data_IF_518910377612
#
_entry.id   IF_518910377612
#
_cell.length_a   1.000
_cell.length_b   1.000
_cell.length_c   1.000
_cell.angle_alpha   90.00
_cell.angle_beta   90.00
_cell.angle_gamma   90.00
#
_symmetry.space_group_name_H-M   'P 1'
#
loop_
_entity.id
_entity.type
_entity.pdbx_description
1 polymer ?
#
# COMPACT_ATOMS: atom_id res chain seq x y z
N UNK A 1 -17.42 35.41 1.91
CA UNK A 1 -17.02 34.38 3.05
C UNK A 1 -16.92 32.82 2.60
N UNK A 2 -15.74 32.44 2.00
CA UNK A 2 -15.66 31.09 1.32
C UNK A 2 -15.20 30.06 2.47
N UNK A 3 -16.53 29.21 2.70
CA UNK A 3 -16.03 28.59 3.72
C UNK A 3 -14.97 27.12 2.94
N UNK A 4 -13.63 27.59 3.50
CA UNK A 4 -12.31 26.23 3.19
C UNK A 4 -13.14 24.65 3.69
N UNK A 5 -13.77 24.46 2.43
CA UNK A 5 -13.90 23.03 2.89
C UNK A 5 -12.80 22.33 2.76
N UNK A 6 -12.41 21.85 3.78
CA UNK A 6 -10.83 21.00 4.58
C UNK A 6 -11.95 19.42 3.79
N UNK A 7 -11.59 19.16 2.72
CA UNK A 7 -11.60 18.03 2.12
C UNK A 7 -10.69 16.92 3.52
N UNK A 8 -11.48 16.57 4.08
CA UNK A 8 -11.50 15.29 5.01
C UNK A 8 -10.82 14.36 4.26
N UNK A 9 -9.34 14.10 4.27
CA UNK A 9 -9.08 13.23 3.51
C UNK A 9 -9.69 11.54 3.64
N UNK A 10 -9.91 11.09 2.89
CA UNK A 10 -10.50 9.17 3.11
C UNK A 10 -9.74 8.42 4.19
N UNK A 11 -9.06 8.84 4.45
CA UNK A 11 -8.10 8.33 5.97
C UNK A 11 -8.07 9.06 6.72
N UNK A 12 -8.08 10.06 6.88
CA UNK A 12 -8.68 10.98 8.36
C UNK A 12 -10.07 10.61 8.77
N UNK A 13 -11.11 10.05 7.92
CA UNK A 13 -12.40 9.51 8.28
C UNK A 13 -12.15 7.69 8.68
N UNK A 14 -11.18 7.00 8.38
CA UNK A 14 -10.83 6.16 8.95
C UNK A 14 -10.27 5.10 10.06
N UNK A 15 -9.43 6.49 10.49
CA UNK A 15 -8.69 6.21 11.67
C UNK A 15 -8.43 7.44 12.71
N UNK A 16 -8.38 6.77 13.84
CA UNK A 16 -8.41 8.01 15.33
C UNK A 16 -7.15 8.49 15.18
N UNK A 17 -6.11 8.76 14.57
CA UNK A 17 -5.21 9.86 14.72
C UNK A 17 -4.40 10.02 13.53
N UNK A 18 -4.20 11.58 12.99
CA UNK A 18 -3.26 12.01 11.75
C UNK A 18 -1.91 11.00 11.73
N UNK A 19 -1.12 10.44 12.07
CA UNK A 19 -0.12 9.31 11.99
C UNK A 19 -0.95 8.48 11.83
N UNK A 20 -1.67 7.28 11.94
CA UNK A 20 -2.67 6.33 11.77
C UNK A 20 -3.03 6.74 9.58
N UNK A 21 -3.43 7.89 9.91
CA UNK A 21 -4.25 8.53 8.61
C UNK A 21 -3.07 8.52 7.37
N UNK A 22 -2.06 9.01 7.58
CA UNK A 22 -0.63 8.77 6.90
C UNK A 22 -0.43 7.62 6.54
N UNK A 23 0.17 6.84 7.74
CA UNK A 23 0.10 5.55 7.57
C UNK A 23 0.02 4.55 6.65
N UNK A 24 -1.85 4.32 6.90
CA UNK A 24 -2.90 3.57 5.80
C UNK A 24 -2.79 4.75 4.55
N UNK A 25 -2.31 5.63 4.83
CA UNK A 25 -2.18 6.04 2.99
C UNK A 25 -1.22 5.95 2.70
N UNK A 26 -0.10 5.58 2.69
CA UNK A 26 1.44 5.03 2.39
C UNK A 26 1.62 3.84 2.19
N UNK A 27 0.85 2.53 3.49
CA UNK A 27 0.51 1.67 2.98
C UNK A 27 -0.31 1.04 1.93
N UNK A 28 -1.41 2.12 1.54
CA UNK A 28 -2.14 1.98 0.42
C UNK A 28 -1.91 1.96 -0.97
N UNK A 29 -0.91 3.30 -1.12
CA UNK A 29 -0.30 3.30 -2.14
C UNK A 29 0.58 2.32 -2.37
N UNK A 30 1.30 1.93 -1.51
CA UNK A 30 2.51 0.50 -1.92
C UNK A 30 1.76 -0.64 -2.40
N UNK A 31 0.70 -0.95 -1.65
CA UNK A 31 -0.03 -2.33 -1.75
C UNK A 31 -0.68 -1.79 -2.99
N UNK A 32 -1.22 -0.65 -3.39
CA UNK A 32 -2.22 -0.72 -5.07
C UNK A 32 -0.55 -0.75 -6.42
N UNK A 33 0.62 0.09 -5.69
CA UNK A 33 1.45 -0.35 -6.87
C UNK A 33 1.91 -1.99 -7.08
N UNK A 34 2.05 -2.49 -5.94
CA UNK A 34 2.87 -4.17 -5.86
C UNK A 34 1.28 -4.69 -6.79
N UNK A 35 0.42 -4.60 -6.20
CA UNK A 35 -1.08 -5.47 -6.92
C UNK A 35 -0.73 -5.24 -8.03
N UNK A 36 -0.57 -3.93 -8.77
CA UNK A 36 -0.57 -3.69 -9.74
C UNK A 36 0.37 -3.96 -11.38
N UNK A 37 1.65 -4.35 -10.57
CA UNK A 37 2.80 -4.96 -10.81
C UNK A 37 2.76 -6.27 -10.72
N UNK A 38 2.14 -6.94 -9.64
CA UNK A 38 2.35 -8.15 -10.09
C UNK A 38 0.92 -8.76 -10.73
N UNK A 39 0.02 -8.04 -10.90
CA UNK A 39 -1.26 -8.83 -11.95
C UNK A 39 -0.76 -8.01 -12.55
N UNK A 40 0.14 -7.43 -13.52
CA UNK A 40 1.17 -7.63 -15.25
C UNK A 40 2.27 -8.69 -15.38
N UNK A 41 2.29 -9.81 -14.82
CA UNK A 41 3.28 -10.50 -14.38
C UNK A 41 2.74 -11.05 -15.82
N UNK A 42 0.93 -11.69 -15.70
CA UNK A 42 0.22 -12.11 -16.56
C UNK A 42 0.50 -13.71 -15.63
N UNK A 43 1.11 -14.33 -14.65
CA UNK A 43 1.27 -15.18 -13.82
C UNK A 43 -0.02 -16.33 -12.62
N UNK A 44 0.12 -17.26 -13.04
CA UNK A 44 -0.82 -18.54 -12.09
C UNK A 44 -0.44 -17.28 -10.74
N UNK A 45 -1.21 -16.99 -9.76
CA UNK A 45 -1.03 -17.15 -8.29
C UNK A 45 0.23 -17.75 -8.00
N UNK A 46 -0.05 -18.75 -8.09
CA UNK A 46 1.05 -19.70 -6.97
C UNK A 46 2.70 -19.51 -7.22
N UNK A 47 2.43 -19.05 -8.69
CA UNK A 47 3.85 -18.87 -9.07
C UNK A 47 4.32 -17.12 -9.05
N UNK A 48 3.68 -16.11 -9.61
CA UNK A 48 3.76 -14.92 -8.88
C UNK A 48 4.42 -15.44 -7.04
N UNK A 49 3.37 -15.96 -6.01
CA UNK A 49 3.99 -15.87 -5.06
C UNK A 49 5.07 -16.16 -4.54
N UNK A 50 5.97 -17.44 -5.68
CA UNK A 50 7.18 -17.60 -5.44
C UNK A 50 7.61 -17.10 -5.90
N UNK A 51 7.56 -16.13 -6.65
CA UNK A 51 8.68 -14.39 -7.03
C UNK A 51 8.50 -13.96 -6.51
N UNK A 52 7.54 -13.24 -5.68
CA UNK A 52 7.82 -12.76 -4.28
C UNK A 52 7.76 -13.18 -3.01
N UNK A 53 8.57 -14.30 -2.91
CA UNK A 53 8.93 -15.23 -1.80
C UNK A 53 8.18 -15.67 -0.58
N UNK A 54 6.74 -15.32 -1.43
CA UNK A 54 5.15 -16.01 -0.09
C UNK A 54 4.97 -17.11 -0.66
N UNK A 55 3.88 -17.39 0.60
CA UNK A 55 2.90 -18.35 0.76
C UNK A 55 2.12 -17.73 -0.74
N UNK A 56 1.17 -19.22 -1.17
CA UNK A 56 -0.10 -18.25 -1.74
C UNK A 56 -1.35 -17.59 -1.39
N UNK A 57 -1.85 -17.96 -0.06
CA UNK A 57 -2.73 -17.37 0.75
C UNK A 57 -2.47 -15.78 1.21
N UNK A 58 -0.78 -15.68 1.31
CA UNK A 58 -0.36 -14.09 1.39
C UNK A 58 -0.54 -13.91 0.08
N UNK A 59 -0.18 -13.95 -0.99
CA UNK A 59 -0.43 -13.21 -1.71
C UNK A 59 -2.01 -13.13 -2.04
N UNK A 60 -2.66 -13.93 -1.96
CA UNK A 60 -4.32 -13.61 -2.19
C UNK A 60 -4.98 -12.31 -0.74
N UNK A 61 -4.15 -12.18 -0.22
CA UNK A 61 -4.45 -10.86 1.10
C UNK A 61 -3.89 -9.95 0.33
N UNK A 62 -3.00 -10.07 0.13
CA UNK A 62 -2.51 -8.55 -0.90
C UNK A 62 -3.51 -8.25 -2.16
N UNK A 63 -3.70 -9.22 -3.08
CA UNK A 63 -4.60 -9.43 -4.40
C UNK A 63 -5.81 -8.88 -3.75
N UNK A 64 -6.50 -8.96 -2.90
CA UNK A 64 -7.81 -8.84 -2.49
C UNK A 64 -7.90 -7.66 -0.80
N UNK A 65 -6.49 -6.83 -1.42
CA UNK A 65 -6.68 -5.26 -0.61
C UNK A 65 -6.29 -5.19 0.93
N UNK A 66 -6.30 -6.75 1.97
CA UNK A 66 -6.09 -6.73 3.12
C UNK A 66 -5.32 -5.86 3.40
N UNK A 67 -5.32 -4.05 3.62
CA UNK A 67 -4.21 -4.04 4.00
C UNK A 67 -3.80 -4.01 5.87
N UNK A 68 -4.67 -4.44 6.39
CA UNK A 68 -4.71 -4.34 8.10
C UNK A 68 -3.77 -5.32 8.38
N UNK A 69 -3.71 -6.34 7.32
CA UNK A 69 -2.73 -7.73 7.18
C UNK A 69 -1.04 -7.34 7.14
N UNK A 70 -0.81 -6.24 6.31
CA UNK A 70 0.85 -5.66 5.69
C UNK A 70 0.92 -4.50 6.44
N UNK A 71 2.07 -4.32 7.60
CA UNK A 71 3.06 -3.95 7.47
C UNK A 71 3.52 -2.96 6.83
N UNK A 72 3.60 -1.49 6.88
CA UNK A 72 4.58 -0.58 6.09
C UNK A 72 6.01 -1.44 5.69
N UNK A 73 6.66 -2.26 6.03
CA UNK A 73 7.92 -2.93 5.91
C UNK A 73 7.72 -3.70 5.21
N UNK A 74 6.56 -4.82 5.77
CA UNK A 74 5.90 -6.04 4.85
C UNK A 74 6.15 -5.37 3.10
N UNK A 75 5.51 -4.52 3.08
CA UNK A 75 5.15 -3.72 1.44
C UNK A 75 6.29 -3.49 0.99
N UNK A 76 7.86 -2.84 1.57
CA UNK A 76 8.70 -2.38 0.87
C UNK A 76 9.53 -3.42 0.78
N UNK A 77 9.50 -4.86 1.22
CA UNK A 77 10.24 -5.78 1.63
C UNK A 77 10.03 -6.63 0.08
N UNK A 78 8.44 -6.57 -0.23
CA UNK A 78 7.66 -7.12 -1.12
C UNK A 78 7.73 -6.21 -2.77
N UNK A 79 7.36 -5.07 -2.62
CA UNK A 79 8.35 -4.35 -3.46
C UNK A 79 9.77 -4.41 -4.19
N UNK A 80 10.40 -4.75 -3.24
CA UNK A 80 12.06 -4.75 -3.40
C UNK A 80 11.90 -6.48 -4.02
N UNK A 81 11.29 -7.48 -3.69
CA UNK A 81 11.31 -8.63 -4.09
C UNK A 81 10.58 -8.78 -5.73
N UNK A 82 9.79 -7.60 -5.78
CA UNK A 82 9.33 -7.66 -7.07
C UNK A 82 10.11 -6.65 -8.22
N UNK A 83 11.43 -6.85 -7.56
CA UNK A 83 12.94 -6.26 -8.40
C UNK A 83 11.94 -4.45 -8.85
N UNK A 84 11.59 -3.83 -7.48
CA UNK A 84 11.17 -2.29 -7.62
C UNK A 84 11.70 -1.69 -6.53
N UNK A 85 12.56 -0.01 -6.83
CA UNK A 85 13.04 0.53 -5.76
C UNK A 85 12.14 1.54 -5.46
N UNK A 86 11.80 1.92 -4.08
CA UNK A 86 11.27 3.03 -3.86
C UNK A 86 11.97 4.37 -3.03
N UNK A 87 11.44 5.49 -3.73
CA UNK A 87 11.81 6.50 -3.62
C UNK A 87 10.62 7.49 -2.62
N UNK A 88 11.14 7.80 -1.34
CA UNK A 88 10.48 8.22 -0.67
C UNK A 88 11.16 10.24 -0.49
N UNK A 89 9.59 10.81 -0.69
CA UNK A 89 9.58 12.77 -0.68
C UNK A 89 8.54 12.73 0.64
N UNK A 90 9.09 13.48 1.48
CA UNK A 90 8.50 13.76 2.45
C UNK A 90 8.29 15.57 1.95
N UNK A 91 7.07 15.64 2.46
CA UNK A 91 6.65 17.67 2.45
C UNK A 91 5.90 17.80 3.89
N UNK A 92 6.16 19.52 4.27
CA UNK A 92 5.33 19.89 5.42
C UNK A 92 4.10 19.50 5.15
N UNK A 93 2.78 18.69 5.90
CA UNK A 93 1.39 18.88 5.99
C UNK A 93 1.49 20.61 5.70
N UNK A 94 0.28 20.32 4.89
CA UNK A 94 -0.20 21.58 5.24
C UNK A 94 -1.49 21.95 6.15
N UNK A 95 -1.41 22.77 6.35
CA UNK A 95 -2.31 23.70 8.03
C UNK A 95 -3.71 23.75 7.36
#
# INVERSE_FOLDING_TARGET
>A
MMANERSISVWDALVDSPEEAENLRLRSKLMRVLTKVVKSWDLPQKEAARQLHVTQPRLSELLNGKIDKFSLDALVNLLASADLEIEIKVKKKAA
#
